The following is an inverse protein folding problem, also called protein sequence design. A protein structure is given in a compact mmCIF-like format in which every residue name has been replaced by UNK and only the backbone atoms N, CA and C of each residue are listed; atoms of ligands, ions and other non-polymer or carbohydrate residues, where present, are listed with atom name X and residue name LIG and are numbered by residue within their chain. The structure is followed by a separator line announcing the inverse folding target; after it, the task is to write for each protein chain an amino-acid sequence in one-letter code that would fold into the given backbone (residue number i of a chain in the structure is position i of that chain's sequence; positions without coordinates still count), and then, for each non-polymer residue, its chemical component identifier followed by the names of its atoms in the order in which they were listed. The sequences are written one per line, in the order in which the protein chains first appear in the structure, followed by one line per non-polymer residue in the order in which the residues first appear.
data_IF_874066038486
#
_entry.id   IF_874066038486
#
_cell.length_a   1.000
_cell.length_b   1.000
_cell.length_c   1.000
_cell.angle_alpha   90.00
_cell.angle_beta   90.00
_cell.angle_gamma   90.00
#
_symmetry.space_group_name_H-M   'P 1'
#
loop_
_entity.id
_entity.type
_entity.pdbx_description
1 polymer ?
#
# COMPACT_ATOMS: atom_id res chain seq x y z
N UNK A 1 -4.14 -17.03 -34.99
CA UNK A 1 -4.45 -16.50 -36.07
C UNK A 1 -4.02 -16.43 -37.74
N UNK A 2 -2.83 -15.53 -37.78
CA UNK A 2 -2.37 -15.04 -38.64
C UNK A 2 -1.74 -15.98 -39.50
N UNK A 3 -0.62 -16.84 -38.43
CA UNK A 3 -0.09 -17.93 -39.14
C UNK A 3 -0.50 -19.24 -40.17
N UNK A 4 -2.01 -19.79 -39.24
CA UNK A 4 -2.61 -20.20 -40.29
C UNK A 4 -3.64 -19.75 -41.16
N UNK A 5 -4.29 -18.47 -41.34
CA UNK A 5 -4.48 -18.43 -42.49
C UNK A 5 -3.15 -18.22 -43.65
N UNK A 6 -2.17 -17.46 -43.38
CA UNK A 6 -0.90 -17.70 -44.55
C UNK A 6 -0.65 -18.77 -45.21
N UNK A 7 -0.80 -19.97 -43.92
CA UNK A 7 0.05 -21.26 -44.35
C UNK A 7 -0.77 -22.09 -45.50
N UNK A 8 -2.54 -21.79 -45.41
CA UNK A 8 -3.58 -21.87 -46.06
C UNK A 8 -3.74 -21.30 -47.56
N UNK A 9 -3.19 -20.14 -47.68
CA UNK A 9 -3.19 -19.44 -48.57
C UNK A 9 -2.08 -20.16 -49.93
N UNK A 10 -1.57 -21.18 -49.57
CA UNK A 10 -0.73 -21.81 -50.52
C UNK A 10 -1.46 -23.43 -51.32
N UNK A 11 -1.05 -23.09 -52.58
CA UNK A 11 -1.62 -24.58 -52.90
C UNK A 11 -0.98 -25.89 -52.28
N UNK A 12 -1.73 -26.67 -51.86
CA UNK A 12 -1.38 -27.86 -51.58
C UNK A 12 -0.04 -28.70 -51.80
N UNK A 13 -0.17 -28.86 -53.20
CA UNK A 13 0.75 -29.88 -54.22
C UNK A 13 2.30 -28.86 -54.44
N UNK A 14 2.20 -27.37 -53.50
CA UNK A 14 3.78 -27.13 -53.40
C UNK A 14 4.03 -27.03 -52.01
N UNK A 15 3.29 -27.41 -50.94
CA UNK A 15 3.41 -27.68 -49.19
C UNK A 15 4.10 -28.85 -49.55
N UNK A 16 3.56 -29.64 -49.96
CA UNK A 16 3.83 -31.72 -50.00
C UNK A 16 4.86 -31.74 -51.20
N UNK A 17 5.47 -31.16 -52.02
CA UNK A 17 6.71 -31.34 -52.38
C UNK A 17 8.19 -30.60 -51.58
N UNK A 18 8.07 -30.16 -50.04
CA UNK A 18 8.89 -29.74 -49.94
C UNK A 18 9.44 -28.63 -50.41
N UNK A 19 9.09 -27.87 -51.75
CA UNK A 19 9.77 -26.69 -52.09
C UNK A 19 9.56 -25.49 -51.82
N UNK A 20 8.62 -25.06 -50.59
CA UNK A 20 8.19 -24.15 -49.81
C UNK A 20 9.38 -23.50 -49.02
N UNK A 21 10.06 -24.82 -48.37
CA UNK A 21 11.50 -24.23 -47.27
C UNK A 21 12.34 -23.99 -48.04
N UNK A 22 12.86 -24.17 -49.32
CA UNK A 22 13.87 -23.82 -49.97
C UNK A 22 13.92 -22.62 -50.79
N UNK A 23 12.43 -21.80 -50.52
CA UNK A 23 11.99 -20.70 -51.35
C UNK A 23 12.87 -19.58 -50.32
N UNK A 24 13.14 -18.43 -51.26
CA UNK A 24 13.42 -16.75 -50.40
C UNK A 24 12.81 -16.36 -49.74
N UNK A 25 11.62 -16.69 -49.97
CA UNK A 25 10.18 -16.04 -49.27
C UNK A 25 10.06 -17.07 -47.95
N UNK A 26 10.05 -18.29 -48.21
CA UNK A 26 9.77 -19.20 -47.02
C UNK A 26 11.07 -18.77 -45.82
N UNK A 27 12.75 -18.86 -46.11
CA UNK A 27 13.51 -18.35 -45.44
C UNK A 27 13.25 -16.96 -44.91
N UNK A 28 12.87 -16.22 -45.57
CA UNK A 28 12.75 -14.90 -44.87
C UNK A 28 11.79 -14.91 -43.81
N UNK A 29 10.59 -15.64 -44.28
CA UNK A 29 9.42 -15.70 -43.08
C UNK A 29 9.66 -16.15 -41.73
N UNK A 30 10.47 -17.26 -42.19
CA UNK A 30 11.07 -18.31 -40.68
C UNK A 30 12.07 -17.33 -40.27
N UNK A 31 13.14 -16.19 -40.74
CA UNK A 31 13.80 -15.64 -40.05
C UNK A 31 13.25 -14.35 -39.19
N UNK A 32 12.49 -13.96 -39.40
CA UNK A 32 11.24 -12.98 -39.03
C UNK A 32 10.49 -13.50 -38.08
N UNK A 33 9.83 -14.96 -38.04
CA UNK A 33 9.22 -15.60 -36.76
C UNK A 33 10.25 -15.81 -35.66
N UNK A 34 11.52 -16.61 -36.32
CA UNK A 34 12.56 -16.40 -35.29
C UNK A 34 12.65 -15.27 -34.61
N UNK A 35 13.43 -14.05 -35.09
CA UNK A 35 13.67 -12.90 -34.69
C UNK A 35 12.48 -12.47 -34.16
N UNK A 36 11.18 -12.46 -34.19
CA UNK A 36 10.11 -12.05 -33.52
C UNK A 36 9.92 -12.25 -31.94
N UNK A 37 10.43 -14.24 -32.15
CA UNK A 37 9.79 -14.72 -31.04
C UNK A 37 11.56 -14.40 -30.22
N UNK A 38 12.38 -14.33 -30.49
CA UNK A 38 13.88 -13.67 -29.73
C UNK A 38 13.41 -12.29 -28.91
N UNK A 39 12.54 -11.67 -30.09
CA UNK A 39 12.78 -9.93 -29.46
C UNK A 39 11.48 -10.42 -27.84
N UNK A 40 10.75 -11.23 -28.11
CA UNK A 40 9.69 -11.00 -26.69
C UNK A 40 10.05 -11.76 -26.01
N UNK A 41 10.87 -12.99 -26.44
CA UNK A 41 11.84 -13.41 -25.31
C UNK A 41 12.59 -12.84 -24.57
N UNK A 42 13.35 -11.82 -24.95
CA UNK A 42 14.07 -10.61 -24.42
C UNK A 42 13.05 -9.71 -23.58
N UNK A 43 12.37 -9.38 -24.08
CA UNK A 43 11.18 -8.36 -23.38
C UNK A 43 11.08 -8.98 -22.27
N UNK A 44 10.42 -9.90 -22.15
CA UNK A 44 10.02 -11.08 -21.19
C UNK A 44 11.22 -11.70 -19.88
N UNK A 45 12.26 -11.40 -20.24
CA UNK A 45 13.15 -11.70 -19.46
C UNK A 45 13.71 -10.48 -18.69
N UNK A 46 13.60 -9.52 -19.57
CA UNK A 46 14.29 -8.17 -19.10
C UNK A 46 13.23 -7.57 -18.15
N UNK A 47 11.77 -7.61 -18.53
CA UNK A 47 10.55 -7.38 -17.94
C UNK A 47 10.03 -7.96 -15.97
N UNK A 48 10.90 -9.06 -16.52
CA UNK A 48 10.99 -9.85 -15.07
C UNK A 48 11.95 -10.03 -14.41
N UNK A 49 13.29 -9.31 -14.92
CA UNK A 49 14.23 -9.14 -13.70
C UNK A 49 14.05 -7.72 -13.06
N UNK A 50 13.07 -6.62 -14.27
CA UNK A 50 12.83 -5.68 -13.12
C UNK A 50 12.13 -5.78 -12.29
N UNK A 51 11.13 -6.16 -12.49
CA UNK A 51 9.85 -6.95 -11.54
C UNK A 51 10.43 -7.58 -10.55
N UNK A 52 11.14 -8.20 -10.67
CA UNK A 52 12.27 -9.11 -9.18
C UNK A 52 13.06 -8.05 -8.38
N UNK A 53 13.50 -7.26 -8.96
CA UNK A 53 14.52 -6.28 -8.64
C UNK A 53 13.42 -5.15 -7.82
N UNK A 54 12.34 -4.50 -8.46
CA UNK A 54 11.65 -3.91 -7.92
C UNK A 54 10.65 -4.79 -6.40
N UNK A 55 10.23 -5.55 -6.15
CA UNK A 55 10.16 -6.42 -5.27
C UNK A 55 10.90 -6.43 -4.08
N UNK A 56 12.05 -6.92 -4.55
CA UNK A 56 13.18 -6.72 -3.54
C UNK A 56 13.47 -4.97 -3.18
N UNK A 57 13.43 -4.30 -3.90
CA UNK A 57 13.26 -2.68 -3.10
C UNK A 57 11.95 -2.68 -2.57
N UNK A 58 10.90 -2.71 -2.94
CA UNK A 58 9.77 -2.79 -2.02
C UNK A 58 9.71 -3.45 -0.58
N UNK A 59 10.30 -4.99 -0.17
CA UNK A 59 10.20 -5.44 0.69
C UNK A 59 11.31 -4.81 1.81
N UNK A 60 12.45 -4.90 1.38
CA UNK A 60 13.32 -4.32 2.08
C UNK A 60 13.64 -2.37 2.13
N UNK A 61 12.15 -2.03 1.55
CA UNK A 61 12.06 -0.67 1.67
C UNK A 61 12.28 -0.40 3.23
N UNK A 62 12.76 0.57 4.22
CA UNK A 62 12.73 1.47 5.20
C UNK A 62 11.09 2.41 5.25
N UNK A 63 10.56 2.31 6.06
CA UNK A 63 8.89 2.84 5.79
C UNK A 63 9.09 3.54 7.24
N UNK A 64 10.23 3.80 8.02
CA UNK A 64 10.08 4.46 9.55
C UNK A 64 9.66 3.77 10.10
N UNK A 65 9.44 2.34 10.20
CA UNK A 65 8.55 1.78 11.15
C UNK A 65 9.02 0.69 11.35
N UNK A 66 8.77 -0.30 12.86
CA UNK A 66 9.32 -1.99 12.99
C UNK A 66 8.03 -2.41 12.46
N UNK A 67 8.11 -3.17 11.44
CA UNK A 67 7.18 -4.35 11.12
C UNK A 67 7.39 -6.01 11.35
N UNK A 68 8.86 -5.97 12.04
CA UNK A 68 9.48 -7.16 12.11
C UNK A 68 8.95 -8.04 13.65
N UNK A 69 8.51 -9.14 13.46
CA UNK A 69 7.49 -9.98 14.19
C UNK A 69 5.62 -9.90 14.68
N UNK A 70 5.60 -8.87 13.40
CA UNK A 70 4.37 -8.36 14.11
C UNK A 70 3.05 -9.35 13.67
N UNK A 71 2.65 -9.56 13.56
CA UNK A 71 1.15 -10.57 13.71
C UNK A 71 -0.10 -9.67 13.43
N UNK A 72 -0.69 -9.43 11.99
CA UNK A 72 -1.77 -8.06 11.91
C UNK A 72 -3.02 -9.40 11.87
N UNK A 73 -4.20 -9.14 12.28
CA UNK A 73 -5.06 -9.51 12.48
C UNK A 73 -6.85 -8.79 12.02
N UNK A 74 -7.77 -8.86 11.50
CA UNK A 74 -9.11 -8.39 11.56
C UNK A 74 -9.57 -8.89 12.67
N UNK A 75 -10.34 -7.89 13.57
CA UNK A 75 -10.57 -8.16 14.94
C UNK A 75 -12.36 -8.42 14.78
N UNK A 76 -13.10 -8.18 13.89
CA UNK A 76 -14.30 -7.94 13.75
C UNK A 76 -15.12 -7.22 15.26
N UNK A 77 -16.33 -6.23 15.08
CA UNK A 77 -17.17 -5.34 16.04
C UNK A 77 -16.86 -6.35 17.14
N UNK A 78 -17.01 -7.70 17.41
CA UNK A 78 -17.32 -8.08 18.83
C UNK A 78 -15.79 -8.10 19.40
N UNK A 79 -15.48 -8.08 18.82
CA UNK A 79 -13.70 -8.14 19.49
C UNK A 79 -13.21 -6.76 19.97
N UNK A 80 -13.74 -5.93 18.91
CA UNK A 80 -13.13 -4.35 18.71
C UNK A 80 -13.96 -3.93 19.98
N UNK A 81 -15.25 -4.01 20.13
CA UNK A 81 -15.80 -3.41 21.24
C UNK A 81 -15.33 -4.13 23.03
N UNK A 82 -14.40 -4.46 23.21
CA UNK A 82 -13.71 -5.02 24.05
C UNK A 82 -12.16 -5.40 23.86
N UNK A 83 -11.37 -4.09 23.41
CA UNK A 83 -10.36 -4.46 23.35
C UNK A 83 -9.24 -4.35 24.34
N UNK A 84 -10.05 -3.72 25.07
CA UNK A 84 -8.91 -3.98 26.59
C UNK A 84 -8.84 -5.22 27.28
N UNK A 85 -9.99 -6.09 27.21
CA UNK A 85 -10.05 -6.90 27.61
C UNK A 85 -9.52 -8.03 26.78
N UNK A 86 -9.53 -8.11 25.73
CA UNK A 86 -8.52 -8.85 24.81
C UNK A 86 -7.20 -8.97 24.77
N UNK A 87 -7.21 -7.59 25.01
CA UNK A 87 -5.28 -6.82 25.20
C UNK A 87 -5.36 -7.52 26.28
N UNK A 88 -5.48 -7.34 27.63
CA UNK A 88 -5.25 -8.47 28.82
C UNK A 88 -4.81 -10.35 29.05
N UNK A 89 -6.20 -10.23 27.92
CA UNK A 89 -5.76 -12.03 28.10
C UNK A 89 -4.92 -12.93 27.06
N UNK A 90 -4.35 -11.81 25.74
CA UNK A 90 -3.57 -11.82 24.87
C UNK A 90 -1.99 -11.69 25.86
N UNK A 91 -1.84 -10.55 26.28
CA UNK A 91 -0.40 -10.23 27.23
C UNK A 91 -0.49 -11.10 28.09
N UNK A 92 -1.70 -11.97 29.03
CA UNK A 92 -0.80 -13.34 29.51
C UNK A 92 0.06 -14.24 29.27
N UNK A 93 0.28 -14.31 27.77
CA UNK A 93 1.04 -15.52 26.70
C UNK A 93 2.58 -14.55 27.12
N UNK A 94 3.35 -15.02 27.50
CA UNK A 94 5.26 -14.23 27.70
C UNK A 94 5.47 -14.02 26.19
N UNK A 95 5.14 -14.78 25.65
CA UNK A 95 5.52 -14.61 24.01
C UNK A 95 4.79 -13.49 22.89
N UNK A 96 3.84 -12.79 23.45
CA UNK A 96 3.49 -11.26 23.31
C UNK A 96 3.87 -10.62 24.23
N UNK A 97 4.63 -9.81 23.25
CA UNK A 97 5.06 -8.50 24.08
C UNK A 97 4.60 -7.11 24.29
N UNK A 98 3.44 -7.19 23.17
CA UNK A 98 2.68 -6.09 23.21
C UNK A 98 1.81 -6.12 22.06
N UNK A 99 0.52 -5.55 22.43
CA UNK A 99 -0.51 -5.42 21.67
C UNK A 99 -0.76 -4.44 21.20
N UNK A 100 -1.45 -3.25 19.78
CA UNK A 100 -2.12 -2.35 19.73
C UNK A 100 -3.42 -2.65 18.84
N UNK A 101 -4.24 -1.96 18.47
CA UNK A 101 -5.16 -1.26 18.04
C UNK A 101 -5.16 -0.36 16.57
N UNK A 102 -5.84 -0.58 15.51
CA UNK A 102 -6.02 0.24 14.71
C UNK A 102 -7.36 0.23 13.81
N UNK A 103 -8.25 1.05 12.77
CA UNK A 103 -9.38 1.16 12.79
C UNK A 103 -9.24 0.67 11.34
N UNK A 104 -7.85 0.58 10.53
CA UNK A 104 -7.27 -0.18 9.40
C UNK A 104 -6.23 -0.79 9.58
N UNK A 105 -6.03 -1.38 8.48
CA UNK A 105 -4.28 -1.80 8.28
C UNK A 105 -3.84 -0.70 7.98
N UNK A 106 -2.33 -0.63 8.50
CA UNK A 106 -1.14 0.44 7.87
C UNK A 106 -1.06 0.56 6.69
N UNK A 107 -0.62 -0.73 6.05
CA UNK A 107 -0.13 -1.26 4.76
C UNK A 107 -1.67 -1.94 4.19
N UNK A 108 -2.67 -1.03 3.01
CA UNK A 108 -3.78 -1.62 2.29
C UNK A 108 -4.62 -0.38 1.59
N UNK A 109 -5.37 -1.62 0.52
CA UNK A 109 -6.13 -0.18 -0.03
C UNK A 109 -7.27 0.60 0.71
N UNK A 110 -7.67 0.43 1.76
CA UNK A 110 -8.65 0.88 2.83
C UNK A 110 -8.48 2.16 3.21
N UNK A 111 -8.41 3.17 2.54
CA UNK A 111 -8.29 4.72 2.65
C UNK A 111 -9.83 4.95 3.22
N UNK A 112 -9.45 5.40 4.25
CA UNK A 112 -10.74 6.35 5.35
C UNK A 112 -10.10 7.79 4.71
N UNK A 113 -10.28 8.31 3.49
CA UNK A 113 -10.18 9.70 3.18
C UNK A 113 -11.48 10.76 3.44
N UNK A 114 -11.45 11.51 4.31
CA UNK A 114 -12.70 12.62 4.71
C UNK A 114 -12.35 13.65 4.29
N UNK A 115 -13.24 14.55 3.03
CA UNK A 115 -13.06 15.22 3.19
C UNK A 115 -13.58 16.56 4.10
N UNK A 116 -12.46 17.26 4.73
CA UNK A 116 -13.28 18.05 5.63
C UNK A 116 -12.64 20.12 5.48
N UNK A 117 -14.01 20.83 5.66
CA UNK A 117 -13.73 22.13 5.15
C UNK A 117 -13.22 22.48 6.75
N UNK A 118 -11.62 23.24 6.39
CA UNK A 118 -11.19 24.18 7.42
C UNK A 118 -11.62 25.73 7.33
N UNK A 119 -11.27 26.27 8.38
CA UNK A 119 -11.92 27.69 9.09
C UNK A 119 -11.67 28.63 7.78
N UNK A 120 -10.85 28.53 6.80
CA UNK A 120 -10.26 29.32 5.74
C UNK A 120 -10.93 28.90 4.60
N UNK A 121 -11.94 27.85 4.55
CA UNK A 121 -12.67 27.24 3.19
C UNK A 121 -11.89 26.30 2.20
N UNK A 122 -10.80 25.83 3.12
CA UNK A 122 -10.00 25.20 2.01
C UNK A 122 -10.60 23.97 2.42
N UNK A 123 -10.61 22.88 1.72
CA UNK A 123 -11.03 21.37 1.91
C UNK A 123 -9.97 20.33 1.70
N UNK A 124 -10.02 20.07 2.91
CA UNK A 124 -8.90 18.52 2.96
C UNK A 124 -9.16 17.45 2.63
N UNK A 125 -8.43 16.31 1.95
CA UNK A 125 -8.92 15.03 1.82
C UNK A 125 -7.38 14.25 2.78
N UNK A 126 -7.80 14.42 3.89
CA UNK A 126 -6.68 13.19 4.73
C UNK A 126 -7.35 12.35 5.23
N UNK A 127 -6.26 10.63 4.86
CA UNK A 127 -6.70 9.67 5.34
C UNK A 127 -6.45 9.72 6.75
N UNK A 128 -7.15 9.35 7.96
CA UNK A 128 -7.11 9.03 9.24
C UNK A 128 -7.21 7.80 9.84
N UNK A 129 -6.66 7.14 10.45
CA UNK A 129 -6.64 5.87 10.94
C UNK A 129 -6.52 6.50 12.26
N UNK A 130 -7.67 5.68 13.29
CA UNK A 130 -7.95 5.47 14.76
C UNK A 130 -7.08 4.47 15.06
N UNK A 131 -6.50 5.00 16.19
CA UNK A 131 -5.45 3.91 16.96
C UNK A 131 -5.78 4.05 18.69
N UNK A 132 -4.95 3.25 18.82
CA UNK A 132 -4.78 3.34 20.31
C UNK A 132 -3.59 3.55 20.41
N UNK A 133 -3.10 4.29 21.79
CA UNK A 133 -2.72 5.41 23.07
C UNK A 133 -1.13 4.58 22.35
N UNK A 134 -0.26 3.26 22.71
CA UNK A 134 0.55 2.61 22.11
C UNK A 134 1.23 2.30 20.90
N UNK A 135 0.32 3.07 20.07
CA UNK A 135 0.50 2.26 18.72
C UNK A 135 1.75 3.04 17.90
N UNK A 136 2.30 4.65 17.98
CA UNK A 136 3.42 5.24 17.95
C UNK A 136 4.61 4.57 18.22
N UNK A 137 4.34 3.92 19.64
CA UNK A 137 5.29 3.19 20.37
C UNK A 137 5.87 1.89 20.45
N UNK A 138 4.14 1.24 19.65
CA UNK A 138 4.53 -0.22 19.20
C UNK A 138 5.27 -0.05 18.29
N UNK A 139 4.81 0.66 17.21
CA UNK A 139 5.90 0.20 16.14
C UNK A 139 6.92 1.02 16.14
N UNK A 140 7.37 1.63 17.27
CA UNK A 140 8.62 2.50 17.11
C UNK A 140 8.56 3.83 16.17
N UNK A 141 7.32 4.49 16.10
CA UNK A 141 7.76 5.69 15.26
C UNK A 141 8.03 6.79 16.00
N UNK A 142 8.79 7.64 15.74
CA UNK A 142 9.39 8.30 16.12
C UNK A 142 8.74 9.89 15.81
N UNK A 143 8.22 11.01 17.09
CA UNK A 143 7.55 12.03 17.09
C UNK A 143 9.05 13.16 16.27
N UNK A 144 8.86 13.45 15.46
CA UNK A 144 9.62 14.81 14.92
C UNK A 144 9.22 15.91 15.27
N UNK A 145 7.45 16.43 15.98
CA UNK A 145 7.43 17.77 16.69
C UNK A 145 6.59 17.38 17.70
N UNK A 146 5.89 18.52 18.62
CA UNK A 146 5.02 17.94 19.71
C UNK A 146 5.36 16.60 20.79
N UNK A 147 4.18 15.99 20.60
CA UNK A 147 3.62 14.84 21.68
C UNK A 147 3.20 13.63 21.35
N UNK A 148 3.72 12.43 21.51
CA UNK A 148 2.96 11.05 21.53
C UNK A 148 1.22 11.23 22.29
N UNK A 149 0.51 10.11 21.83
CA UNK A 149 -1.08 10.61 22.70
C UNK A 149 -0.42 10.12 24.24
N UNK A 150 -1.41 10.19 24.81
CA UNK A 150 -1.47 10.27 26.53
C UNK A 150 -2.54 9.59 27.06
N UNK A 151 -2.65 8.59 28.19
CA UNK A 151 -3.80 8.63 28.86
C UNK A 151 -5.08 9.54 28.96
N UNK A 152 -4.34 10.90 29.32
CA UNK A 152 -5.52 12.07 29.13
C UNK A 152 -6.15 12.42 28.09
N UNK A 153 -5.62 12.22 26.88
CA UNK A 153 -6.37 12.47 25.73
C UNK A 153 -7.74 11.33 25.07
N UNK A 154 -8.11 9.95 26.40
CA UNK A 154 -9.43 9.13 25.92
C UNK A 154 -10.20 10.24 26.96
N UNK A 155 -9.63 11.19 27.85
CA UNK A 155 -10.63 11.94 28.15
C UNK A 155 -11.45 12.90 27.64
N UNK A 156 -10.78 13.23 26.02
CA UNK A 156 -11.27 14.60 25.76
C UNK A 156 -12.14 13.83 24.69
N UNK A 157 -13.56 15.05 24.78
CA UNK A 157 -14.62 14.36 23.91
C UNK A 157 -14.57 14.18 22.43
N UNK A 158 -13.22 14.97 21.43
CA UNK A 158 -13.13 14.50 20.06
C UNK A 158 -11.82 14.04 19.80
N UNK A 159 -10.86 13.53 20.95
CA UNK A 159 -9.88 12.98 20.81
C UNK A 159 -8.79 13.92 20.49
N UNK A 160 -7.59 13.35 19.85
CA UNK A 160 -6.38 14.15 19.70
C UNK A 160 -6.06 13.52 18.06
N UNK A 161 -5.20 13.98 17.39
CA UNK A 161 -4.67 14.07 16.35
C UNK A 161 -2.71 14.15 16.42
N UNK A 162 -1.97 12.92 15.58
CA UNK A 162 -1.31 13.22 14.79
C UNK A 162 -1.09 13.43 13.71
N UNK A 163 -0.26 14.17 13.06
CA UNK A 163 -0.68 14.52 11.62
C UNK A 163 0.91 13.81 10.92
N UNK A 164 1.32 13.64 9.70
CA UNK A 164 2.43 13.47 9.11
C UNK A 164 3.02 14.54 8.70
N UNK A 165 4.11 15.47 8.26
CA UNK A 165 4.74 15.98 8.01
C UNK A 165 4.45 16.68 6.62
N UNK A 166 3.97 15.70 6.07
CA UNK A 166 3.47 16.12 4.46
C UNK A 166 1.83 16.56 4.67
N UNK A 167 1.12 16.09 5.56
CA UNK A 167 -0.32 16.39 5.86
C UNK A 167 0.16 18.36 6.54
N UNK A 168 0.82 18.41 6.92
CA UNK A 168 0.78 19.94 7.73
C UNK A 168 1.38 20.86 5.88
N UNK A 169 2.40 20.04 5.59
CA UNK A 169 2.84 21.05 4.58
C UNK A 169 2.02 21.64 2.95
N UNK A 170 1.49 19.97 3.17
CA UNK A 170 -0.16 20.25 2.39
C UNK A 170 -0.77 21.55 3.21
N UNK A 171 -1.20 21.99 3.94
CA UNK A 171 -2.14 22.00 4.54
C UNK A 171 -1.74 23.53 6.01
N UNK A 172 -0.98 24.69 5.20
CA UNK A 172 -0.28 25.35 6.26
C UNK A 172 -0.99 26.34 7.48
N UNK A 173 -2.43 25.62 7.35
CA UNK A 173 -3.80 26.08 8.22
C UNK A 173 -3.47 25.12 9.60
N UNK A 174 -3.11 24.11 9.32
CA UNK A 174 -3.06 22.75 10.33
C UNK A 174 -1.28 22.96 10.92
N UNK A 175 -1.10 22.80 11.83
CA UNK A 175 0.20 23.38 12.92
C UNK A 175 -0.29 22.61 14.29
N UNK A 176 0.83 22.28 14.72
CA UNK A 176 0.57 21.56 16.05
C UNK A 176 0.52 22.46 17.39
N UNK A 177 -0.93 22.26 18.17
CA UNK A 177 -1.84 23.57 19.10
C UNK A 177 -2.98 23.95 17.72
N UNK A 178 -2.82 23.87 17.29
CA UNK A 178 -4.70 23.82 16.16
C UNK A 178 -5.27 23.12 16.13
N UNK A 179 -6.49 23.06 15.85
CA UNK A 179 -7.53 21.94 15.56
C UNK A 179 -7.87 21.36 14.23
N UNK A 180 -7.70 20.35 13.75
CA UNK A 180 -8.37 19.58 12.59
C UNK A 180 -9.87 19.65 12.68
N UNK A 181 -10.72 20.05 12.08
CA UNK A 181 -12.09 19.52 12.10
C UNK A 181 -12.27 18.08 11.73
N UNK A 182 -12.69 17.67 13.21
CA UNK A 182 -12.76 15.88 13.21
C UNK A 182 -13.67 15.34 13.37
N UNK A 183 -13.73 14.39 13.44
CA UNK A 183 -14.76 12.89 12.71
C UNK A 183 -16.26 13.47 13.28
N UNK A 184 -17.33 12.66 13.24
CA UNK A 184 -18.67 13.51 13.45
C UNK A 184 -18.86 14.06 15.26
N UNK A 185 -17.63 13.91 15.92
CA UNK A 185 -17.92 14.22 17.45
C UNK A 185 -17.12 16.00 17.50
N UNK A 186 -16.81 16.41 16.52
CA UNK A 186 -16.74 17.96 16.94
C UNK A 186 -14.62 17.95 16.11
N UNK A 187 -14.23 19.36 16.58
CA UNK A 187 -12.69 19.37 15.91
C UNK A 187 -11.89 18.50 17.21
N UNK A 188 -10.48 17.91 16.83
CA UNK A 188 -10.07 17.40 17.26
C UNK A 188 -8.38 18.36 17.68
N UNK A 189 -7.62 18.09 18.55
CA UNK A 189 -6.37 19.13 19.27
C UNK A 189 -5.09 18.04 18.23
N UNK A 190 -4.39 18.91 17.16
CA UNK A 190 -3.23 18.29 16.83
C UNK A 190 -1.93 18.52 17.71
N UNK A 191 -1.71 17.35 18.37
CA UNK A 191 -0.63 17.36 19.12
C UNK A 191 0.89 16.82 18.79
N UNK A 192 0.51 16.15 17.79
CA UNK A 192 2.19 16.30 17.69
C UNK A 192 2.64 15.71 15.81
N UNK A 193 3.88 15.59 15.30
CA UNK A 193 4.00 15.44 14.05
C UNK A 193 4.45 13.86 13.63
N UNK A 194 4.67 13.34 12.73
CA UNK A 194 4.94 11.76 12.45
C UNK A 194 5.62 11.81 11.06
#
# INVERSE_FOLDING_TARGET
FFPAMYSTSFPPAMVLKGSFSMSVSGRRLRSVLVGFQFVISLVLITANFFIHRQTEYMKNYDMGFNRSNILAFYCGYRIGSKADLFEDELKKNPRIMDVTFAGNALVGNTHMGWGRSLDDGTVTYIDCIPVSINFLDFFNMEIEAGRNFQESDNMKPNGTVIMNSSALAAYPSLHIGSKYPGHASGPADIVGEV
#
